data_IF_353959993256
#
_entry.id   IF_353959993256
#
_cell.length_a   1.000
_cell.length_b   1.000
_cell.length_c   1.000
_cell.angle_alpha   90.00
_cell.angle_beta   90.00
_cell.angle_gamma   90.00
#
_symmetry.space_group_name_H-M   'P 1'
#
loop_
_entity.id
_entity.type
_entity.pdbx_description
1 polymer ?
#
# COMPACT_ATOMS: atom_id res chain seq x y z
N UNK A 1 -1.57 -8.42 -15.24
CA UNK A 1 -1.35 -7.22 -14.00
C UNK A 1 -0.83 -7.54 -13.26
N UNK A 2 -0.69 -8.26 -12.23
CA UNK A 2 -0.24 -8.16 -10.78
C UNK A 2 1.10 -9.04 -10.82
N UNK A 3 1.89 -9.43 -11.39
CA UNK A 3 2.89 -9.55 -11.63
C UNK A 3 3.98 -8.18 -11.95
N UNK A 4 3.40 -7.35 -13.05
CA UNK A 4 3.47 -5.83 -13.17
C UNK A 4 3.59 -5.25 -11.62
N UNK A 5 2.43 -5.22 -10.84
CA UNK A 5 2.52 -4.36 -9.92
C UNK A 5 3.60 -4.93 -8.77
N UNK A 6 3.56 -6.45 -8.31
CA UNK A 6 4.05 -6.61 -7.38
C UNK A 6 5.47 -6.11 -8.05
N UNK A 7 6.67 -6.15 -9.23
CA UNK A 7 7.55 -6.48 -9.62
C UNK A 7 7.78 -4.30 -9.19
N UNK A 8 7.11 -3.51 -9.73
CA UNK A 8 7.11 -1.94 -9.73
C UNK A 8 6.62 -1.51 -8.60
N UNK A 9 6.55 -1.97 -7.34
CA UNK A 9 5.54 -1.66 -6.15
C UNK A 9 6.31 -0.62 -5.74
N UNK A 10 7.49 -0.65 -5.13
CA UNK A 10 8.03 0.91 -5.03
C UNK A 10 8.23 1.72 -6.14
N UNK A 11 7.87 2.11 -7.10
CA UNK A 11 7.40 2.69 -8.17
C UNK A 11 5.81 3.59 -8.03
N UNK A 12 5.17 2.72 -7.49
CA UNK A 12 4.07 2.31 -8.46
C UNK A 12 3.33 2.99 -6.59
N UNK A 13 3.63 2.98 -5.64
CA UNK A 13 3.81 3.66 -3.88
C UNK A 13 3.69 5.00 -4.30
N UNK A 14 4.95 5.33 -5.07
CA UNK A 14 5.22 6.88 -5.73
C UNK A 14 4.17 7.83 -6.05
N UNK A 15 3.04 7.07 -6.80
CA UNK A 15 2.32 7.48 -7.64
C UNK A 15 0.96 8.02 -7.25
N UNK A 16 0.32 9.01 -7.33
CA UNK A 16 -0.88 9.75 -6.98
C UNK A 16 -1.73 9.02 -7.32
N UNK A 17 -2.10 7.77 -8.18
CA UNK A 17 -3.08 7.08 -8.17
C UNK A 17 -3.06 5.58 -6.84
N UNK A 18 -1.40 5.29 -6.43
CA UNK A 18 -1.56 4.60 -5.49
C UNK A 18 -2.32 4.93 -3.95
N UNK A 19 -2.16 6.20 -3.77
CA UNK A 19 -2.72 7.14 -2.81
C UNK A 19 -4.60 7.08 -2.63
N UNK A 20 -5.15 6.82 -4.34
CA UNK A 20 -6.30 6.76 -4.59
C UNK A 20 -6.90 5.55 -4.33
N UNK A 21 -5.85 4.70 -4.03
CA UNK A 21 -6.40 3.11 -3.86
C UNK A 21 -7.55 3.11 -3.11
N UNK A 22 -8.52 2.14 -2.97
CA UNK A 22 -9.10 1.71 -1.68
C UNK A 22 -8.78 0.87 -1.03
N UNK A 23 -9.55 0.88 0.11
CA UNK A 23 -8.35 -0.44 1.42
C UNK A 23 -8.41 -1.57 0.88
N UNK A 24 -9.07 -2.54 0.34
CA UNK A 24 -9.23 -3.70 -0.49
C UNK A 24 -8.36 -4.28 -1.80
N UNK A 25 -7.92 -3.42 -2.35
CA UNK A 25 -6.92 -3.10 -3.32
C UNK A 25 -5.45 -3.04 -2.64
N UNK A 26 -5.24 -1.62 -2.09
CA UNK A 26 -4.14 -1.68 -1.08
C UNK A 26 -3.44 -2.92 -0.57
N UNK A 27 -4.50 -3.88 0.82
CA UNK A 27 -4.31 -4.70 1.26
C UNK A 27 -4.06 -6.16 0.30
N UNK A 28 -4.67 -6.33 -0.87
CA UNK A 28 -4.35 -7.22 -1.62
C UNK A 28 -3.22 -6.88 -2.55
N UNK A 29 -2.58 -5.97 -3.00
CA UNK A 29 -1.31 -5.42 -3.02
C UNK A 29 -0.12 -5.84 -1.82
N UNK A 30 -0.43 -5.16 -0.83
CA UNK A 30 0.60 -5.59 0.14
C UNK A 30 0.84 -6.85 0.48
N UNK A 31 -0.17 -7.49 0.45
CA UNK A 31 -0.50 -9.11 0.87
C UNK A 31 0.36 -10.27 0.71
N UNK A 32 1.54 -9.76 -0.90
CA UNK A 32 1.69 -10.96 -2.04
C UNK A 32 2.99 -10.67 -1.93
N UNK A 33 2.97 -12.31 -1.40
CA UNK A 33 4.78 -12.88 -0.97
C UNK A 33 5.96 -12.48 -2.28
N UNK A 34 5.35 -11.88 -2.97
CA UNK A 34 6.36 -11.62 -4.26
C UNK A 34 6.52 -10.13 -4.37
N UNK A 35 6.43 -8.95 -3.22
CA UNK A 35 6.44 -7.71 -3.44
C UNK A 35 7.48 -7.68 -3.38
N UNK A 36 8.10 -6.94 -4.34
CA UNK A 36 9.53 -6.41 -5.11
C UNK A 36 9.67 -4.66 -4.01
N UNK A 37 9.76 -4.72 -2.85
CA UNK A 37 10.31 -3.94 -2.19
C UNK A 37 11.63 -4.17 -1.31
N UNK A 38 12.23 -2.67 -0.95
CA UNK A 38 13.36 -2.64 -0.08
C UNK A 38 13.30 -3.74 1.39
N UNK A 39 12.28 -3.23 1.81
CA UNK A 39 12.23 -4.01 3.10
C UNK A 39 10.45 -3.75 3.52
N UNK A 40 10.45 -4.42 4.51
CA UNK A 40 8.78 -4.67 5.19
C UNK A 40 9.06 -2.78 5.94
N UNK A 41 9.58 -2.29 6.54
CA UNK A 41 9.63 -1.09 6.93
C UNK A 41 9.01 -0.24 5.90
N UNK A 42 9.50 -0.24 4.41
CA UNK A 42 9.04 0.79 3.30
C UNK A 42 7.43 0.20 3.01
N UNK A 43 6.99 -0.85 3.10
CA UNK A 43 5.66 -1.21 3.12
C UNK A 43 4.58 -0.60 4.07
N UNK A 44 5.07 -0.39 5.07
CA UNK A 44 4.43 0.08 6.16
C UNK A 44 4.62 1.44 6.50
N UNK A 45 5.84 1.80 5.89
CA UNK A 45 5.96 3.42 5.52
C UNK A 45 5.13 4.13 4.51
N UNK A 46 4.75 3.31 3.79
CA UNK A 46 3.65 3.53 2.30
C UNK A 46 2.71 3.40 2.61
N UNK A 47 1.63 2.48 3.52
CA UNK A 47 0.98 2.10 4.35
C UNK A 47 -0.07 3.71 5.32
N UNK A 48 0.96 3.54 5.85
CA UNK A 48 0.96 5.23 6.69
C UNK A 48 1.09 6.69 5.73
N UNK A 49 1.61 6.69 4.94
CA UNK A 49 1.55 7.57 3.88
C UNK A 49 0.07 7.48 3.29
N UNK A 50 -0.89 6.34 3.06
CA UNK A 50 -1.95 6.26 2.55
C UNK A 50 -3.30 6.46 3.45
N UNK A 51 -2.29 5.79 5.06
CA UNK A 51 -3.82 6.94 5.80
C UNK A 51 -3.10 8.28 6.32
N UNK A 52 -2.40 9.02 6.10
CA UNK A 52 -2.16 10.12 6.49
C UNK A 52 -3.00 11.08 5.52
N UNK A 53 -3.22 10.82 4.51
CA UNK A 53 -4.25 11.33 3.27
C UNK A 53 -5.61 11.70 3.75
N UNK A 54 -5.71 10.93 4.49
CA UNK A 54 -7.64 10.77 5.06
C UNK A 54 -7.31 10.09 6.45
N UNK A 55 -6.90 10.82 7.28
CA UNK A 55 -6.77 10.07 8.24
C UNK A 55 -7.68 9.74 9.12
N UNK A 56 -9.60 10.23 9.40
CA UNK A 56 -10.00 10.52 9.69
C UNK A 56 -11.32 9.11 9.31
N UNK A 57 -11.05 8.72 8.20
CA UNK A 57 -11.65 7.52 7.40
C UNK A 57 -10.48 6.03 7.51
N UNK A 58 -9.59 6.45 7.12
CA UNK A 58 -8.29 5.40 6.72
C UNK A 58 -7.68 4.96 8.18
N UNK A 59 -7.71 6.06 9.50
CA UNK A 59 -6.73 5.51 10.48
C UNK A 59 -7.73 4.32 11.39
N UNK A 60 -9.00 4.35 10.79
CA UNK A 60 -10.00 3.46 11.37
C UNK A 60 -10.17 2.09 10.52
N UNK A 61 -9.15 1.89 10.23
CA UNK A 61 -9.01 0.90 8.72
C UNK A 61 -7.58 0.42 9.00
N UNK A 62 -6.79 0.93 9.99
CA UNK A 62 -5.51 0.47 10.23
C UNK A 62 -5.37 -0.76 11.25
N UNK A 63 -6.64 -1.24 11.68
CA UNK A 63 -6.90 -2.12 12.54
C UNK A 63 -7.17 -3.28 11.39
N UNK A 64 -7.47 -3.62 10.44
CA UNK A 64 -8.09 -4.17 9.15
C UNK A 64 -7.06 -4.30 8.87
N UNK A 65 -6.00 -3.92 8.86
CA UNK A 65 -4.54 -3.74 7.51
C UNK A 65 -3.34 -4.52 8.50
N UNK A 66 -3.28 -4.05 9.37
CA UNK A 66 -2.07 -4.74 10.92
C UNK A 66 -3.04 -5.91 11.19
#
# INVERSE_FOLDING_TARGET
>A
AWRFITANFVKISQQDYFMTLEKDELISIIKEDDLNCPSEEFVVETVLKWVQQDLEVRGQLLGDIF
#
